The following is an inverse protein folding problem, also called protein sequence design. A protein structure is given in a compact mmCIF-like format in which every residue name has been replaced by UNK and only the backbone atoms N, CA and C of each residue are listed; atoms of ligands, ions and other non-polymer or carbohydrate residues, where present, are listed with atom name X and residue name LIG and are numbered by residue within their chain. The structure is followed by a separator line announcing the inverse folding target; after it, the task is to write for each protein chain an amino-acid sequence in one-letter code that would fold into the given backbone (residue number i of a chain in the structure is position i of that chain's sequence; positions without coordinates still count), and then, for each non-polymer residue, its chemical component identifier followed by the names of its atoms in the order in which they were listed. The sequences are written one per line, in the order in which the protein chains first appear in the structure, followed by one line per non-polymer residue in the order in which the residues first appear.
data_IF_593218831049
#
_entry.id   IF_593218831049
#
_cell.length_a   1.000
_cell.length_b   1.000
_cell.length_c   1.000
_cell.angle_alpha   90.00
_cell.angle_beta   90.00
_cell.angle_gamma   90.00
#
_symmetry.space_group_name_H-M   'P 1'
#
loop_
_entity.id
_entity.type
_entity.pdbx_description
1 polymer ?
#
# COMPACT_ATOMS: atom_id res chain seq x y z
N UNK A 1 -15.88 -11.96 -17.01
CA UNK A 1 -15.50 -11.64 -17.64
C UNK A 1 -14.84 -9.85 -17.20
N UNK A 2 -15.55 -9.31 -17.18
CA UNK A 2 -15.36 -7.70 -16.97
C UNK A 2 -14.86 -7.57 -15.22
N UNK A 3 -14.51 -8.01 -14.32
CA UNK A 3 -14.14 -7.45 -13.50
C UNK A 3 -12.48 -8.26 -13.32
N UNK A 4 -11.96 -8.61 -14.34
CA UNK A 4 -10.29 -8.49 -14.61
C UNK A 4 -9.93 -7.10 -15.10
N UNK A 5 -10.68 -6.65 -15.82
CA UNK A 5 -10.73 -5.36 -16.49
C UNK A 5 -10.68 -4.31 -15.99
N UNK A 6 -11.79 -4.17 -15.02
CA UNK A 6 -11.70 -3.20 -13.58
C UNK A 6 -10.78 -3.56 -12.85
N UNK A 7 -10.14 -4.32 -12.17
CA UNK A 7 -8.77 -4.46 -11.81
C UNK A 7 -7.67 -4.21 -12.30
N UNK A 8 -7.46 -4.76 -13.32
CA UNK A 8 -6.72 -3.86 -14.28
C UNK A 8 -6.37 -2.43 -14.25
N UNK A 9 -7.57 -1.80 -14.33
CA UNK A 9 -7.65 -0.24 -14.99
C UNK A 9 -7.62 0.17 -13.49
N UNK A 10 -7.72 -0.70 -12.46
CA UNK A 10 -7.81 0.44 -10.83
C UNK A 10 -5.98 0.28 -10.69
N UNK A 11 -5.58 -0.94 -11.05
CA UNK A 11 -3.90 -1.19 -10.48
C UNK A 11 -3.29 -0.15 -11.42
N UNK A 12 -3.33 0.13 -12.84
CA UNK A 12 -2.91 1.04 -13.59
C UNK A 12 -2.89 2.74 -13.22
N UNK A 13 -4.39 2.54 -12.41
CA UNK A 13 -4.49 4.33 -12.05
C UNK A 13 -4.05 4.72 -10.64
N UNK A 14 -3.81 3.65 -10.16
CA UNK A 14 -3.14 3.86 -8.65
C UNK A 14 -1.50 3.64 -8.86
N UNK A 15 -1.17 3.09 -10.01
CA UNK A 15 0.25 3.18 -10.24
C UNK A 15 1.31 4.04 -10.25
N UNK A 16 -0.02 4.74 -11.77
CA UNK A 16 0.52 6.31 -12.38
C UNK A 16 0.49 7.10 -11.12
N UNK A 17 -0.25 7.27 -10.33
CA UNK A 17 -0.54 8.10 -9.36
C UNK A 17 0.38 8.39 -8.51
N UNK A 18 0.92 6.94 -8.15
CA UNK A 18 2.11 6.68 -6.74
C UNK A 18 3.41 7.04 -7.35
N UNK A 19 3.68 6.41 -8.98
CA UNK A 19 4.80 6.47 -9.76
C UNK A 19 5.08 8.56 -10.04
N UNK A 20 4.03 9.05 -10.12
CA UNK A 20 3.92 10.35 -10.67
C UNK A 20 4.25 11.24 -9.31
N UNK A 21 3.60 10.91 -8.18
CA UNK A 21 3.54 11.65 -6.80
C UNK A 21 5.32 11.14 -6.19
N UNK A 22 6.04 10.13 -6.12
CA UNK A 22 7.20 9.41 -6.00
C UNK A 22 8.05 10.45 -6.78
N UNK A 23 7.87 11.16 -8.17
CA UNK A 23 8.49 11.86 -8.91
C UNK A 23 8.70 12.74 -9.33
N UNK A 24 7.37 13.51 -9.53
CA UNK A 24 7.11 15.23 -9.15
C UNK A 24 7.33 15.82 -7.95
N UNK A 25 6.98 14.80 -6.51
CA UNK A 25 7.75 16.02 -5.43
C UNK A 25 8.58 16.17 -5.44
N UNK A 26 10.32 15.42 -6.03
CA UNK A 26 11.31 16.01 -5.54
C UNK A 26 11.27 17.52 -6.45
N UNK A 27 11.19 17.51 -7.56
CA UNK A 27 11.23 18.89 -8.11
C UNK A 27 9.69 20.12 -7.93
N UNK A 28 8.94 19.49 -7.33
CA UNK A 28 7.67 20.39 -6.42
C UNK A 28 8.32 21.05 -5.13
N UNK A 29 9.27 22.59 -5.67
CA UNK A 29 9.54 24.02 -4.31
C UNK A 29 8.57 23.75 -3.12
N UNK A 30 8.33 23.91 -1.95
CA UNK A 30 8.03 23.36 -1.28
C UNK A 30 6.89 25.15 -1.03
N UNK A 31 6.92 26.32 -1.68
CA UNK A 31 5.97 27.20 -1.67
C UNK A 31 4.90 27.83 -2.57
N UNK A 32 4.85 26.48 -3.00
CA UNK A 32 3.65 26.68 -4.78
C UNK A 32 2.26 25.38 -3.96
N UNK A 33 1.46 26.29 -4.50
CA UNK A 33 -0.14 25.52 -4.49
C UNK A 33 -0.74 23.87 -4.84
N UNK A 34 0.61 23.58 -5.24
CA UNK A 34 0.58 22.18 -5.52
C UNK A 34 0.56 21.03 -4.81
N UNK A 35 0.94 21.73 -3.38
CA UNK A 35 1.38 20.97 -2.08
C UNK A 35 -0.21 20.17 -1.80
N UNK A 36 -1.10 20.84 -2.27
CA UNK A 36 -2.80 20.44 -1.45
C UNK A 36 -2.94 19.30 -2.32
N UNK A 37 -2.40 19.22 -3.52
CA UNK A 37 -2.81 18.10 -4.21
C UNK A 37 -1.54 16.46 -3.93
N UNK A 38 -0.30 17.54 -4.11
CA UNK A 38 0.89 16.25 -3.89
C UNK A 38 1.05 16.61 -2.02
N UNK A 39 0.91 15.84 -1.07
CA UNK A 39 1.00 15.85 0.00
C UNK A 39 2.73 15.94 0.81
N UNK A 40 3.10 16.21 1.93
CA UNK A 40 4.71 15.97 2.07
C UNK A 40 5.14 14.96 1.54
N UNK A 41 6.36 14.80 1.62
CA UNK A 41 7.67 13.78 1.24
C UNK A 41 7.27 12.48 2.44
N UNK A 42 6.65 12.34 3.96
CA UNK A 42 6.61 11.95 4.96
C UNK A 42 5.31 11.08 4.44
N UNK A 43 4.32 11.35 3.46
CA UNK A 43 3.05 10.62 3.38
C UNK A 43 3.28 9.55 2.20
N UNK A 44 4.13 10.31 1.82
CA UNK A 44 4.70 9.33 0.05
C UNK A 44 5.21 7.89 0.53
N UNK A 45 6.22 8.03 1.60
CA UNK A 45 7.07 6.82 2.05
C UNK A 45 5.98 6.45 3.24
N UNK A 46 5.27 6.58 4.16
CA UNK A 46 4.20 6.37 4.77
C UNK A 46 3.04 5.16 4.43
N UNK A 47 2.65 5.33 3.05
CA UNK A 47 1.68 4.71 2.25
C UNK A 47 2.20 3.22 2.18
N UNK A 48 3.26 3.00 1.13
CA UNK A 48 3.77 1.67 1.18
C UNK A 48 4.04 1.24 2.97
N UNK A 49 4.80 1.94 3.70
CA UNK A 49 5.58 1.01 4.75
C UNK A 49 3.76 0.37 5.50
N UNK A 50 2.36 1.30 5.67
CA UNK A 50 1.45 1.14 6.25
C UNK A 50 1.08 -0.48 5.67
N UNK A 51 1.01 -0.63 4.21
CA UNK A 51 0.71 -1.29 3.38
C UNK A 51 1.50 -2.95 3.86
N UNK A 52 3.00 -2.79 4.12
CA UNK A 52 3.30 -4.07 4.28
C UNK A 52 3.07 -4.13 6.12
N UNK A 53 2.81 -3.03 6.61
CA UNK A 53 2.70 -3.67 8.36
C UNK A 53 1.01 -4.51 8.37
N UNK A 54 0.41 -3.79 7.53
CA UNK A 54 -0.78 -4.23 7.25
C UNK A 54 -0.58 -5.51 6.55
N UNK A 55 -0.01 -6.24 5.60
CA UNK A 55 0.28 -7.67 4.76
C UNK A 55 0.84 -8.47 5.69
N UNK A 56 2.34 -8.09 6.65
CA UNK A 56 2.93 -9.15 7.43
C UNK A 56 1.99 -8.62 8.54
N UNK A 57 1.00 -8.20 8.98
CA UNK A 57 0.35 -8.18 10.57
C UNK A 57 -0.80 -9.53 9.78
N UNK A 58 -1.36 -9.63 8.94
CA UNK A 58 -2.40 -10.59 8.06
C UNK A 58 -1.71 -12.10 8.30
N UNK A 59 0.07 -11.60 7.36
CA UNK A 59 0.63 -13.59 7.66
C UNK A 59 0.78 -13.74 8.96
N UNK A 60 1.52 -13.03 9.27
CA UNK A 60 1.59 -13.42 11.14
C UNK A 60 0.78 -13.90 12.34
N UNK A 61 -1.10 -13.31 11.81
CA UNK A 61 -2.02 -13.90 12.46
C UNK A 61 -2.22 -15.39 11.66
N UNK A 62 -2.17 -15.30 10.80
CA UNK A 62 -3.01 -16.59 10.09
C UNK A 62 -1.62 -17.40 10.61
N UNK A 63 -0.64 -17.62 10.37
CA UNK A 63 0.38 -18.27 10.91
C UNK A 63 0.38 -18.71 12.14
N UNK A 64 0.33 -17.62 12.98
CA UNK A 64 -0.32 -18.39 14.78
C UNK A 64 -1.58 -19.05 14.65
N UNK A 65 -2.63 -18.32 13.71
CA UNK A 65 -3.63 -19.59 14.21
C UNK A 65 -3.61 -20.64 13.55
N UNK A 66 -2.42 -21.05 12.36
CA UNK A 66 -2.38 -22.10 12.04
C UNK A 66 -1.97 -22.87 13.25
N UNK A 67 -0.67 -22.55 13.80
CA UNK A 67 0.10 -23.43 15.28
C UNK A 67 -0.79 -23.60 16.00
N UNK A 68 -1.77 -22.59 16.68
CA UNK A 68 -2.38 -22.52 17.26
C UNK A 68 -3.24 -24.15 17.16
N UNK A 69 -3.78 -24.04 16.36
CA UNK A 69 -4.70 -25.19 15.66
C UNK A 69 -3.89 -26.49 15.45
N UNK A 70 -2.58 -26.60 14.63
CA UNK A 70 -2.44 -27.95 14.87
C UNK A 70 -2.10 -28.32 16.68
N UNK A 71 -1.55 -27.93 17.29
CA UNK A 71 -1.01 -28.12 18.10
C UNK A 71 -2.48 -28.90 19.42
N UNK A 72 -3.76 -28.01 18.99
CA UNK A 72 -4.76 -28.80 19.71
C UNK A 72 -5.22 -30.19 18.91
N UNK A 73 -4.96 -30.23 17.79
CA UNK A 73 -5.08 -31.71 16.88
C UNK A 73 -4.61 -32.55 17.23
N UNK A 74 -3.05 -32.39 17.46
CA UNK A 74 -2.31 -33.72 18.45
C UNK A 74 -2.42 -34.12 19.63
N UNK A 75 -3.38 -33.47 20.50
CA UNK A 75 -3.92 -33.62 21.48
C UNK A 75 -5.40 -34.73 21.76
#
# INVERSE_FOLDING_TARGET
KTGGYLFLLSSVAFFIYYTLWVIVLPFVDQDNVMRTYFPSWEIAIGVPVVCIIIGATVVFVFISLVMITSDVKEN
#
